data_IF_433117311081
#
_entry.id   IF_433117311081
#
_cell.length_a   1.000
_cell.length_b   1.000
_cell.length_c   1.000
_cell.angle_alpha   90.00
_cell.angle_beta   90.00
_cell.angle_gamma   90.00
#
_symmetry.space_group_name_H-M   'P 1'
#
loop_
_entity.id
_entity.type
_entity.pdbx_description
1 polymer ?
#
# COMPACT_ATOMS: atom_id res chain seq x y z
N UNK A 1 -13.49 17.32 8.64
CA UNK A 1 -12.37 17.01 7.40
C UNK A 1 -11.97 18.77 6.92
N UNK A 2 -12.16 19.59 7.56
CA UNK A 2 -11.73 20.95 7.57
C UNK A 2 -10.19 21.26 7.81
N UNK A 3 -9.48 20.24 9.20
CA UNK A 3 -8.37 20.58 9.63
C UNK A 3 -7.02 19.84 8.89
N UNK A 4 -7.39 18.81 8.19
CA UNK A 4 -6.09 18.40 7.34
C UNK A 4 -5.59 18.73 6.23
N UNK A 5 -6.78 19.43 5.40
CA UNK A 5 -5.99 20.32 4.31
C UNK A 5 -4.98 21.60 4.75
N UNK A 6 -5.20 22.52 5.71
CA UNK A 6 -4.31 23.54 6.50
C UNK A 6 -2.98 23.00 6.84
N UNK A 7 -2.72 21.36 7.00
CA UNK A 7 -1.43 21.31 7.38
C UNK A 7 -0.97 20.38 6.59
N UNK A 8 -1.62 19.68 5.56
CA UNK A 8 -1.06 18.86 4.49
C UNK A 8 -0.37 19.61 3.40
N UNK A 9 -1.40 20.56 2.90
CA UNK A 9 -0.81 21.59 1.75
C UNK A 9 0.49 22.40 1.90
N UNK A 10 0.40 22.91 3.42
CA UNK A 10 2.42 23.37 3.36
C UNK A 10 3.34 22.00 3.31
N UNK A 11 2.98 20.65 3.95
CA UNK A 11 4.29 19.45 4.03
C UNK A 11 4.39 19.26 2.65
N UNK A 12 3.45 19.37 1.61
CA UNK A 12 3.46 18.87 0.20
C UNK A 12 3.76 19.81 -0.35
N UNK A 13 3.27 20.99 -0.63
CA UNK A 13 3.80 22.72 -1.36
C UNK A 13 5.36 22.92 -1.07
N UNK A 14 5.41 22.96 0.23
CA UNK A 14 6.72 23.10 0.21
C UNK A 14 8.05 22.40 -0.62
N UNK A 15 7.76 21.34 -0.09
CA UNK A 15 8.99 20.19 -1.28
C UNK A 15 9.52 20.19 -2.70
N UNK A 16 7.89 20.28 -3.16
CA UNK A 16 7.42 20.47 -4.60
C UNK A 16 7.89 21.72 -5.26
N UNK A 17 7.39 22.75 -4.10
CA UNK A 17 8.10 24.05 -4.89
C UNK A 17 9.71 23.94 -5.03
N UNK A 18 10.44 23.62 -3.90
CA UNK A 18 11.71 24.17 -3.89
C UNK A 18 12.70 22.99 -4.29
N UNK A 19 12.25 21.28 -4.63
CA UNK A 19 13.12 20.48 -5.48
C UNK A 19 12.55 21.10 -6.99
N UNK A 20 11.50 21.82 -7.35
CA UNK A 20 11.50 21.71 -8.91
C UNK A 20 11.03 23.22 -9.51
N UNK A 21 11.63 23.89 -8.97
CA UNK A 21 11.28 25.64 -9.25
C UNK A 21 11.76 25.58 -10.58
N UNK A 22 13.20 25.38 -10.71
CA UNK A 22 14.15 24.80 -11.91
C UNK A 22 13.33 24.54 -13.09
N UNK A 23 12.78 23.42 -12.94
CA UNK A 23 11.68 22.85 -13.69
C UNK A 23 10.84 23.59 -14.34
N UNK A 24 9.92 23.89 -13.21
CA UNK A 24 8.48 24.21 -13.90
C UNK A 24 8.85 25.78 -14.49
N UNK A 25 9.86 26.83 -14.03
CA UNK A 25 10.12 28.00 -14.27
C UNK A 25 10.51 27.42 -16.25
N UNK A 26 11.26 26.76 -16.59
CA UNK A 26 11.24 26.44 -17.73
C UNK A 26 10.69 25.95 -18.32
N UNK A 27 10.17 24.47 -18.99
CA UNK A 27 8.57 24.18 -19.95
C UNK A 27 7.89 23.46 -18.48
N UNK A 28 6.66 24.29 -17.87
CA UNK A 28 5.39 23.54 -17.77
C UNK A 28 4.53 22.88 -18.01
N UNK A 29 4.02 22.73 -19.29
CA UNK A 29 3.08 21.82 -19.83
C UNK A 29 4.10 20.56 -20.22
N UNK A 30 5.26 20.34 -19.98
CA UNK A 30 5.98 18.77 -20.20
C UNK A 30 5.96 18.58 -19.01
N UNK A 31 6.04 19.14 -17.88
CA UNK A 31 6.35 18.68 -16.18
C UNK A 31 4.86 18.20 -15.81
N UNK A 32 3.57 18.87 -16.40
CA UNK A 32 2.32 18.80 -16.10
C UNK A 32 2.30 17.42 -16.75
N UNK A 33 2.52 17.36 -18.32
CA UNK A 33 2.10 15.86 -18.92
C UNK A 33 2.47 14.68 -18.39
N UNK A 34 4.06 15.26 -18.05
CA UNK A 34 4.58 13.74 -17.49
C UNK A 34 4.23 13.14 -15.76
N UNK A 35 4.01 14.44 -15.06
CA UNK A 35 3.44 13.71 -14.31
C UNK A 35 1.90 13.05 -14.28
N UNK A 36 1.29 13.63 -15.07
CA UNK A 36 -0.33 13.22 -15.73
C UNK A 36 -0.14 12.00 -16.17
N UNK A 37 0.95 11.81 -16.71
CA UNK A 37 0.93 10.18 -17.69
C UNK A 37 1.39 9.28 -16.08
N UNK A 38 2.38 9.97 -14.90
CA UNK A 38 3.12 8.73 -13.82
C UNK A 38 1.83 8.87 -12.94
N UNK A 39 0.87 9.30 -12.74
CA UNK A 39 -0.59 9.36 -11.95
C UNK A 39 -1.60 8.68 -12.34
N UNK A 40 -1.74 8.86 -13.70
CA UNK A 40 -2.86 7.88 -14.58
C UNK A 40 -1.89 6.24 -14.64
N UNK A 41 -0.91 6.38 -14.72
CA UNK A 41 -0.46 4.91 -14.41
C UNK A 41 -0.05 4.38 -13.39
N UNK A 42 0.17 5.05 -12.11
CA UNK A 42 -0.62 4.44 -10.67
C UNK A 42 -1.89 4.52 -10.22
N UNK A 43 -3.10 5.21 -11.08
CA UNK A 43 -4.15 5.07 -10.32
C UNK A 43 -4.66 3.73 -11.72
N UNK A 44 -4.46 3.64 -12.89
CA UNK A 44 -4.76 2.41 -13.80
C UNK A 44 -4.13 1.20 -12.76
N UNK A 45 -2.75 1.05 -12.39
CA UNK A 45 -2.39 0.29 -11.24
C UNK A 45 -3.10 -0.63 -10.09
N UNK A 46 -3.26 0.84 -9.07
CA UNK A 46 -4.18 0.58 -8.35
C UNK A 46 -5.76 0.06 -8.71
N UNK A 47 -6.14 0.88 -9.24
CA UNK A 47 -7.69 -0.23 -10.40
C UNK A 47 -7.59 -2.02 -10.77
N UNK A 48 -6.38 -1.61 -11.33
CA UNK A 48 -6.42 -3.18 -12.29
C UNK A 48 -6.03 -4.30 -10.51
N UNK A 49 -5.38 -3.94 -9.67
CA UNK A 49 -5.23 -4.43 -8.51
C UNK A 49 -6.36 -4.90 -7.80
N UNK A 50 -6.95 -3.50 -6.82
CA UNK A 50 -9.05 -4.01 -6.64
C UNK A 50 -9.59 -4.42 -7.74
N UNK A 51 -9.86 -4.59 -8.81
CA UNK A 51 -10.32 -5.51 -9.60
C UNK A 51 -9.96 -7.08 -9.71
N UNK A 52 -8.37 -7.28 -9.86
CA UNK A 52 -8.08 -8.47 -9.75
C UNK A 52 -8.49 -8.90 -7.97
N UNK A 53 -8.47 -8.29 -7.33
CA UNK A 53 -8.91 -9.26 -5.70
C UNK A 53 -10.60 -9.38 -5.77
N UNK A 54 -11.34 -8.22 -6.39
CA UNK A 54 -12.85 -8.46 -6.68
C UNK A 54 -13.34 -9.84 -7.89
N UNK A 55 -12.44 -10.05 -8.58
CA UNK A 55 -12.78 -11.19 -9.70
C UNK A 55 -12.23 -12.55 -8.98
N UNK A 56 -11.38 -12.32 -8.02
CA UNK A 56 -10.82 -13.41 -6.99
C UNK A 56 -11.95 -13.78 -6.55
N UNK A 57 -12.32 -12.80 -5.22
CA UNK A 57 -13.45 -13.39 -4.33
C UNK A 57 -14.79 -13.75 -5.20
N UNK A 58 -15.21 -12.96 -6.20
CA UNK A 58 -16.47 -13.53 -7.05
C UNK A 58 -16.01 -14.81 -7.43
N UNK A 59 -14.83 -15.28 -7.93
CA UNK A 59 -14.67 -16.66 -8.33
C UNK A 59 -14.70 -17.66 -7.52
N UNK A 60 -14.00 -17.62 -6.33
CA UNK A 60 -14.36 -18.41 -5.00
C UNK A 60 -15.09 -18.15 -4.62
N UNK A 61 -16.32 -17.14 -4.29
CA UNK A 61 -17.90 -17.53 -3.96
C UNK A 61 -18.40 -18.16 -4.87
N UNK A 62 -18.38 -18.20 -6.48
CA UNK A 62 -18.91 -18.79 -7.10
C UNK A 62 -18.68 -20.10 -7.01
N UNK A 63 -17.66 -20.71 -7.01
CA UNK A 63 -17.24 -22.15 -7.02
C UNK A 63 -17.44 -22.65 -5.64
N UNK A 64 -18.06 -21.66 -4.15
CA UNK A 64 -18.35 -22.80 -3.30
C UNK A 64 -19.65 -22.44 -2.47
N UNK A 65 -20.34 -21.46 -3.47
CA UNK A 65 -21.67 -21.32 -3.14
C UNK A 65 -22.22 -20.32 -1.76
N UNK A 66 -20.87 -20.49 -0.89
CA UNK A 66 -21.48 -19.58 0.51
C UNK A 66 -19.91 -18.98 0.80
N UNK A 67 -20.02 -17.56 1.89
CA UNK A 67 -19.05 -16.79 1.52
C UNK A 67 -18.72 -17.52 3.19
N UNK A 68 -17.67 -18.57 3.34
CA UNK A 68 -17.18 -18.35 4.65
C UNK A 68 -16.05 -18.20 4.86
N UNK A 69 -15.32 -17.97 6.11
CA UNK A 69 -14.40 -17.46 6.79
C UNK A 69 -13.11 -17.74 5.58
N UNK A 70 -13.40 -19.14 5.67
CA UNK A 70 -12.08 -19.87 5.03
C UNK A 70 -12.22 -19.37 3.57
N UNK A 71 -13.09 -18.93 2.65
CA UNK A 71 -12.94 -18.65 1.50
C UNK A 71 -12.67 -16.79 1.15
N UNK A 72 -12.93 -16.04 2.42
CA UNK A 72 -12.16 -14.77 2.32
C UNK A 72 -10.94 -15.20 2.50
N UNK A 73 -10.34 -15.97 3.51
CA UNK A 73 -9.05 -16.30 3.71
C UNK A 73 -8.01 -16.60 2.29
N UNK A 74 -8.58 -17.85 1.49
CA UNK A 74 -8.09 -18.27 0.45
C UNK A 74 -8.27 -17.46 -1.04
N UNK A 75 -9.00 -16.48 -1.21
CA UNK A 75 -9.34 -15.55 -1.77
C UNK A 75 -8.33 -14.35 -1.90
N UNK A 76 -8.17 -13.94 -0.26
CA UNK A 76 -7.00 -12.88 -0.14
C UNK A 76 -5.85 -13.40 -0.31
N UNK A 77 -5.50 -14.55 -0.21
CA UNK A 77 -4.05 -15.29 0.03
C UNK A 77 -3.65 -15.33 -1.88
N UNK A 78 -4.85 -16.41 -2.43
CA UNK A 78 -4.74 -16.08 -4.34
C UNK A 78 -4.50 -14.63 -4.97
N UNK A 79 -5.43 -13.93 -4.36
CA UNK A 79 -5.14 -12.59 -5.31
C UNK A 79 -3.61 -11.89 -4.61
N UNK A 80 -2.95 -12.49 -3.11
CA UNK A 80 -1.70 -11.97 -2.61
C UNK A 80 -0.50 -12.29 -4.52
N UNK A 81 -0.96 -13.83 -4.85
CA UNK A 81 -0.55 -14.23 -6.20
C UNK A 81 -0.64 -13.52 -6.56
N UNK A 82 -1.72 -12.84 -6.96
CA UNK A 82 -1.98 -12.01 -8.43
C UNK A 82 -0.93 -10.76 -8.21
N UNK A 83 -0.32 -10.10 -7.53
CA UNK A 83 0.95 -9.44 -7.29
C UNK A 83 2.09 -9.82 -8.10
N UNK A 84 1.95 -10.50 -8.05
CA UNK A 84 3.54 -11.51 -8.42
C UNK A 84 2.87 -11.91 -10.34
N UNK A 85 2.28 -10.75 -10.62
CA UNK A 85 2.12 -10.91 -12.19
C UNK A 85 2.39 -8.92 -12.55
N UNK A 86 2.76 -8.69 -11.81
CA UNK A 86 2.84 -6.96 -11.86
C UNK A 86 4.57 -6.62 -12.69
N UNK A 87 5.11 -5.34 -13.13
CA UNK A 87 6.05 -5.68 -13.58
C UNK A 87 7.24 -4.75 -11.82
N UNK A 88 8.14 -5.88 -12.50
CA UNK A 88 9.33 -6.00 -11.33
C UNK A 88 9.69 -5.00 -10.55
N UNK A 89 9.89 -3.90 -11.30
CA UNK A 89 10.27 -2.44 -10.44
C UNK A 89 9.72 -2.03 -9.27
N UNK A 90 8.41 -1.85 -9.70
CA UNK A 90 7.22 -1.59 -8.41
C UNK A 90 6.90 -2.36 -6.94
N UNK A 91 7.20 -3.69 -7.67
CA UNK A 91 7.14 -4.89 -6.95
C UNK A 91 7.47 -4.80 -5.20
N UNK A 92 9.22 -4.84 -5.52
CA UNK A 92 9.85 -4.54 -4.44
C UNK A 92 9.74 -3.03 -3.66
N UNK A 93 9.16 -1.77 -4.23
CA UNK A 93 8.85 -1.06 -3.42
C UNK A 93 7.56 -1.05 -2.87
N UNK A 94 7.00 -1.68 -3.65
CA UNK A 94 5.39 -1.91 -2.51
C UNK A 94 5.65 -3.08 -1.68
N UNK A 95 6.09 -3.89 -2.14
CA UNK A 95 6.07 -4.90 -0.93
C UNK A 95 7.04 -4.25 0.44
N UNK A 96 7.54 -3.41 0.15
CA UNK A 96 9.05 -2.66 1.24
C UNK A 96 7.50 -2.07 2.25
N UNK A 97 7.11 -1.15 1.28
CA UNK A 97 5.36 -0.26 2.38
C UNK A 97 4.73 -1.26 2.46
N UNK A 98 4.45 -2.12 2.51
CA UNK A 98 3.20 -3.57 2.55
C UNK A 98 4.03 -4.49 4.40
N UNK A 99 5.10 -4.02 3.99
CA UNK A 99 5.65 -5.11 5.20
C UNK A 99 5.49 -5.05 6.10
N UNK A 100 6.10 -3.58 6.90
CA UNK A 100 5.63 -3.05 8.69
C UNK A 100 4.01 -3.26 8.58
N UNK A 101 3.14 -3.07 7.74
CA UNK A 101 1.86 -3.23 8.20
C UNK A 101 1.45 -4.90 7.79
N UNK A 102 1.93 -5.52 7.25
CA UNK A 102 1.89 -7.14 7.52
C UNK A 102 2.18 -7.84 8.81
N UNK A 103 2.89 -7.12 9.21
CA UNK A 103 3.91 -7.52 10.55
C UNK A 103 3.32 -7.00 11.85
N UNK A 104 2.59 -6.00 11.58
CA UNK A 104 1.19 -5.69 12.58
C UNK A 104 0.55 -6.30 12.72
N UNK A 105 -0.54 -6.64 11.44
CA UNK A 105 -1.42 -7.30 11.42
C UNK A 105 -1.52 -8.80 12.02
N UNK A 106 -0.15 -9.49 11.48
CA UNK A 106 0.27 -10.57 11.87
C UNK A 106 0.32 -10.77 13.43
N UNK A 107 1.02 -9.57 13.71
CA UNK A 107 1.08 -9.92 15.55
C UNK A 107 -0.09 -9.67 16.24
N UNK A 108 -1.18 -9.03 15.58
CA UNK A 108 -2.31 -8.42 15.91
C UNK A 108 -3.25 -9.92 15.94
N UNK A 109 -2.95 -10.60 15.08
CA UNK A 109 -3.65 -12.04 14.86
C UNK A 109 -3.13 -13.15 15.84
N UNK A 110 -2.11 -13.03 15.72
CA UNK A 110 -1.32 -13.93 16.90
C UNK A 110 -1.74 -13.74 18.20
N UNK A 111 -1.66 -12.52 18.51
CA UNK A 111 -2.41 -11.96 20.08
C UNK A 111 -3.46 -12.84 20.38
N UNK A 112 -4.89 -12.50 18.82
CA UNK A 112 -6.03 -12.92 19.41
C UNK A 112 -6.21 -14.70 19.37
N UNK A 113 -4.78 -14.96 19.05
CA UNK A 113 -4.95 -16.84 19.04
C UNK A 113 -4.56 -17.07 20.53
N UNK A 114 -4.10 -16.49 20.73
CA UNK A 114 -2.93 -16.60 22.61
C UNK A 114 -2.12 -17.03 22.26
N UNK A 115 -1.50 -16.90 20.79
CA UNK A 115 0.29 -17.35 20.86
C UNK A 115 1.01 -16.82 21.25
N UNK A 116 1.12 -15.89 21.32
CA UNK A 116 2.15 -14.81 22.02
C UNK A 116 1.41 -13.87 23.55
N UNK A 117 2.53 -13.90 24.29
CA UNK A 117 2.14 -13.09 25.36
C UNK A 117 2.24 -11.49 25.41
N UNK A 118 0.80 -10.76 25.86
CA UNK A 118 1.22 -9.43 25.22
C UNK A 118 1.62 -8.57 26.30
N UNK A 119 2.51 -8.76 25.25
CA UNK A 119 3.90 -7.70 25.75
C UNK A 119 3.37 -6.05 25.15
N UNK A 120 3.35 -5.38 26.90
CA UNK A 120 2.87 -4.16 26.83
C UNK A 120 3.65 -3.08 25.36
N UNK A 121 3.65 -2.21 24.95
CA UNK A 121 3.76 -1.58 23.65
C UNK A 121 4.71 -2.10 22.54
N UNK A 122 4.29 -3.47 22.70
CA UNK A 122 4.82 -4.50 21.77
C UNK A 122 4.37 -4.56 20.03
N UNK A 123 3.35 -3.32 19.95
CA UNK A 123 3.75 -3.19 18.08
C UNK A 123 3.83 -1.77 17.98
N UNK A 124 4.48 -0.99 19.17
CA UNK A 124 5.29 0.16 18.84
C UNK A 124 6.96 -0.61 18.39
N UNK A 125 7.02 -1.22 19.24
CA UNK A 125 8.66 -1.72 19.13
C UNK A 125 8.39 -2.37 17.54
N UNK A 126 7.83 -3.50 16.84
CA UNK A 126 7.50 -4.08 16.06
C UNK A 126 7.90 -2.41 14.88
N UNK A 127 7.10 -1.31 14.71
CA UNK A 127 7.05 -0.39 13.94
C UNK A 127 7.66 0.28 13.67
N UNK A 128 8.45 0.10 15.05
CA UNK A 128 10.25 1.16 15.13
C UNK A 128 11.24 0.34 14.11
N UNK A 129 11.32 -1.20 14.61
CA UNK A 129 12.25 -1.83 13.74
C UNK A 129 11.84 -1.73 12.26
N UNK A 130 10.66 -2.05 11.98
CA UNK A 130 10.28 -1.75 10.08
C UNK A 130 10.71 -0.65 9.99
N UNK A 131 10.06 0.41 10.32
CA UNK A 131 10.92 1.61 9.93
C UNK A 131 12.64 2.26 10.03
N UNK A 132 13.23 1.39 10.93
CA UNK A 132 14.08 1.62 10.68
C UNK A 132 14.91 0.89 9.46
N UNK A 133 14.66 -0.70 9.14
CA UNK A 133 14.91 -1.61 7.70
C UNK A 133 14.46 -0.30 6.60
N UNK A 134 13.28 0.41 6.73
CA UNK A 134 12.94 1.26 5.63
C UNK A 134 13.86 2.28 5.61
N UNK A 135 14.35 2.88 6.45
CA UNK A 135 15.51 3.66 6.38
C UNK A 135 17.10 3.46 6.07
N UNK A 136 16.78 2.22 6.26
CA UNK A 136 18.75 1.48 5.79
C UNK A 136 18.69 1.12 4.88
N UNK A 137 17.65 0.60 3.72
CA UNK A 137 17.53 -0.05 2.55
C UNK A 137 17.37 1.68 1.86
#
# INVERSE_FOLDING_TARGET
MGIAWKFYLPIHSVPTLIFQYKLLRKRPLRFFLKLGKNVLRSCLFLATYIAFFRYGLCFFKNIMGQTNRKVVVFAGFLSGLGLCWEPQGRRTELALYFLPRFIEAFWAWCKKRQWVTPLPYGEVILFAIAMAVLMYC
#
